data_IF_937509009112
#
_entry.id   IF_937509009112
#
_cell.length_a   1.000
_cell.length_b   1.000
_cell.length_c   1.000
_cell.angle_alpha   90.00
_cell.angle_beta   90.00
_cell.angle_gamma   90.00
#
_symmetry.space_group_name_H-M   'P 1'
#
loop_
_entity.id
_entity.type
_entity.pdbx_description
1 polymer ?
#
# COMPACT_ATOMS: atom_id res chain seq x y z
N UNK A 1 13.18 12.68 -1.96
CA UNK A 1 12.43 11.33 -1.53
C UNK A 1 11.87 10.84 -2.42
N UNK A 2 12.59 9.07 -2.86
CA UNK A 2 12.53 7.97 -3.62
C UNK A 2 11.56 7.24 -2.70
N UNK A 3 10.75 6.59 -4.09
CA UNK A 3 9.74 4.99 -3.70
C UNK A 3 10.46 3.87 -3.82
N UNK A 4 10.25 2.76 -3.72
CA UNK A 4 11.09 1.40 -3.94
C UNK A 4 10.23 0.24 -3.79
N UNK A 5 10.90 -0.60 -4.08
CA UNK A 5 9.90 -1.91 -3.91
C UNK A 5 10.79 -2.51 -3.17
N UNK A 6 10.55 -3.35 -2.16
CA UNK A 6 11.60 -3.97 -1.11
C UNK A 6 11.84 -5.42 -1.74
N UNK A 7 12.74 -5.72 -1.81
CA UNK A 7 12.82 -6.98 -2.74
C UNK A 7 12.99 -7.86 -1.28
N UNK A 8 12.16 -9.25 -1.98
CA UNK A 8 11.61 -10.09 -1.18
C UNK A 8 12.71 -10.73 0.23
N UNK A 9 13.76 -10.88 -0.26
CA UNK A 9 15.25 -10.66 0.31
C UNK A 9 15.05 -10.24 1.33
N UNK A 10 15.27 -9.01 1.40
CA UNK A 10 15.26 -8.08 2.01
C UNK A 10 14.01 -7.43 3.29
N UNK A 11 13.19 -7.96 3.30
CA UNK A 11 11.79 -7.64 4.31
C UNK A 11 12.47 -7.81 5.43
N UNK A 12 12.82 -8.63 5.72
CA UNK A 12 13.16 -8.89 6.95
C UNK A 12 14.17 -7.90 7.64
N UNK A 13 15.04 -7.63 7.09
CA UNK A 13 15.87 -6.35 7.52
C UNK A 13 14.99 -4.85 7.52
N UNK A 14 14.08 -4.61 6.72
CA UNK A 14 13.26 -3.37 6.40
C UNK A 14 12.08 -3.72 7.33
N UNK A 15 11.80 -4.78 8.17
CA UNK A 15 10.61 -4.83 8.58
C UNK A 15 10.46 -4.15 9.82
N UNK A 16 11.68 -3.99 10.82
CA UNK A 16 11.14 -3.11 12.18
C UNK A 16 11.46 -1.37 11.66
N UNK A 17 11.82 -1.43 10.64
CA UNK A 17 11.84 0.57 9.54
C UNK A 17 10.55 0.65 9.48
N UNK A 18 10.06 -0.19 9.31
CA UNK A 18 8.18 -0.15 8.54
C UNK A 18 7.13 -0.23 9.62
N UNK A 19 7.49 -1.26 10.34
CA UNK A 19 6.07 -1.88 11.05
C UNK A 19 5.55 -0.90 11.93
N UNK A 20 5.84 0.18 12.07
CA UNK A 20 5.01 1.32 12.69
C UNK A 20 3.82 2.25 11.99
N UNK A 21 4.75 2.04 10.35
CA UNK A 21 3.59 2.50 9.36
C UNK A 21 2.48 1.99 9.39
N UNK A 22 2.81 0.13 9.10
CA UNK A 22 1.98 -0.58 8.74
C UNK A 22 0.53 -0.49 10.18
N UNK A 23 0.86 -0.73 11.25
CA UNK A 23 0.21 -1.07 12.44
C UNK A 23 -0.66 0.33 12.28
N UNK A 24 0.40 1.42 12.39
CA UNK A 24 -1.14 2.78 12.90
C UNK A 24 -1.69 2.78 11.37
N UNK A 25 -1.64 2.01 10.30
CA UNK A 25 -2.60 2.25 9.20
C UNK A 25 -3.81 1.07 9.41
N UNK A 26 -3.26 0.02 9.99
CA UNK A 26 -4.04 -0.98 10.41
C UNK A 26 -5.01 -0.90 11.20
N UNK A 27 -4.60 -0.09 12.55
CA UNK A 27 -5.69 0.53 13.29
C UNK A 27 -7.18 1.02 12.72
N UNK A 28 -7.20 1.22 11.30
CA UNK A 28 -8.17 1.35 10.75
C UNK A 28 -9.07 0.63 10.02
N UNK A 29 -8.83 -0.49 9.85
CA UNK A 29 -9.23 -1.93 9.13
C UNK A 29 -10.19 -2.36 9.88
N UNK A 30 -10.76 -3.18 8.71
CA UNK A 30 -11.83 -3.68 9.22
C UNK A 30 -11.84 -5.42 9.76
N UNK A 31 -10.33 -5.38 10.73
CA UNK A 31 -9.95 -6.79 11.18
C UNK A 31 -9.97 -8.34 10.03
N UNK A 32 -9.93 -7.05 8.82
CA UNK A 32 -9.19 -8.41 7.99
C UNK A 32 -8.03 -8.99 8.31
N UNK A 33 -7.25 -8.11 8.55
CA UNK A 33 -5.48 -8.41 9.03
C UNK A 33 -4.89 -7.95 9.74
N UNK A 34 -4.05 -7.61 10.25
CA UNK A 34 -3.09 -7.12 11.47
C UNK A 34 -1.73 -7.30 11.33
N UNK A 35 -0.49 -6.65 11.71
CA UNK A 35 0.41 -6.15 11.50
C UNK A 35 1.02 -7.82 11.35
N UNK A 36 0.94 -8.55 11.66
CA UNK A 36 1.57 -10.29 11.91
C UNK A 36 1.15 -10.87 11.08
N UNK A 37 -0.39 -10.73 10.23
CA UNK A 37 -0.80 -11.12 9.12
C UNK A 37 0.42 -10.35 7.66
N UNK A 38 0.21 -9.15 7.72
CA UNK A 38 0.69 -7.87 7.03
C UNK A 38 2.23 -8.64 6.61
N UNK A 39 3.17 -8.56 7.70
CA UNK A 39 4.43 -9.22 7.82
C UNK A 39 4.62 -10.93 6.65
N UNK A 40 3.64 -11.13 7.15
CA UNK A 40 3.66 -13.01 6.56
C UNK A 40 3.53 -12.80 5.26
N UNK A 41 2.84 -11.79 4.46
CA UNK A 41 2.09 -11.95 3.28
C UNK A 41 3.43 -11.03 2.32
N UNK A 42 4.15 -9.80 2.89
CA UNK A 42 4.93 -9.68 2.45
C UNK A 42 6.64 -9.95 2.62
N UNK A 43 6.41 -11.20 3.24
CA UNK A 43 7.76 -12.23 3.44
C UNK A 43 7.81 -13.20 2.88
N UNK A 44 6.38 -13.76 2.08
CA UNK A 44 6.13 -14.74 1.26
C UNK A 44 6.28 -14.75 -0.17
N UNK A 45 6.28 -13.09 -0.67
CA UNK A 45 6.07 -12.54 -1.90
C UNK A 45 4.61 -12.74 -2.18
N UNK A 46 3.35 -12.47 -1.64
CA UNK A 46 1.78 -12.97 -1.83
C UNK A 46 1.50 -11.19 -1.81
N UNK A 47 2.24 -10.34 -0.99
CA UNK A 47 1.93 -9.27 -1.27
C UNK A 47 3.76 -8.22 -1.52
N UNK A 48 3.30 -6.82 -2.05
CA UNK A 48 5.15 -6.57 -2.30
C UNK A 48 4.86 -4.96 -1.16
N UNK A 49 6.19 -5.31 -0.91
CA UNK A 49 6.48 -3.82 0.04
C UNK A 49 6.90 -2.52 -0.39
N UNK A 50 6.68 -1.85 0.16
CA UNK A 50 7.09 -0.62 -0.67
C UNK A 50 7.55 0.59 0.13
N UNK A 51 8.46 1.13 0.04
CA UNK A 51 8.57 2.20 1.19
C UNK A 51 9.31 3.59 0.47
N UNK A 52 9.01 4.54 1.07
CA UNK A 52 9.68 5.93 0.73
C UNK A 52 10.49 6.23 1.78
N UNK A 53 12.05 6.64 1.23
CA UNK A 53 13.00 6.75 1.76
C UNK A 53 13.35 8.16 1.19
N UNK A 54 14.46 8.96 2.45
CA UNK A 54 15.22 10.89 2.08
C UNK A 54 16.26 9.79 3.05
N UNK A 55 17.07 11.05 2.89
CA UNK A 55 18.36 11.32 3.86
C UNK A 55 17.91 11.14 5.67
N UNK A 56 16.61 10.73 5.84
CA UNK A 56 16.68 11.02 7.01
C UNK A 56 16.48 9.02 7.34
N UNK A 57 16.10 8.66 5.92
CA UNK A 57 15.73 7.05 6.65
C UNK A 57 14.14 6.78 5.85
N UNK A 58 13.61 5.93 6.25
CA UNK A 58 12.61 5.35 6.09
C UNK A 58 10.93 6.43 6.14
N UNK A 59 10.39 6.80 5.71
CA UNK A 59 9.44 8.18 5.69
C UNK A 59 8.21 7.68 5.51
N UNK A 60 7.38 6.04 4.88
CA UNK A 60 6.28 5.65 4.45
C UNK A 60 6.48 4.46 4.22
N UNK A 61 5.66 3.45 4.51
CA UNK A 61 5.61 2.28 3.61
C UNK A 61 3.90 2.02 3.35
N UNK A 62 3.85 0.91 2.54
CA UNK A 62 2.91 0.45 2.00
C UNK A 62 3.06 -1.16 1.87
N UNK A 63 1.76 -1.81 1.79
CA UNK A 63 1.73 -3.38 1.56
C UNK A 63 0.67 -3.39 -0.10
N UNK A 64 0.76 -3.96 -0.85
CA UNK A 64 0.31 -4.04 -2.25
C UNK A 64 -0.13 -5.49 -2.13
N UNK A 65 -1.51 -5.65 -2.32
CA UNK A 65 -1.62 -7.12 -3.39
C UNK A 65 -2.05 -6.93 -4.56
N UNK A 66 -1.77 -8.05 -5.62
CA UNK A 66 -2.65 -8.00 -6.72
C UNK A 66 -3.35 -9.19 -7.13
N UNK A 67 -4.11 -8.58 -8.11
CA UNK A 67 -5.62 -9.54 -8.62
C UNK A 67 -5.89 -8.98 -9.48
N UNK A 68 -6.91 -9.88 -10.46
CA UNK A 68 -7.37 -9.85 -11.84
C UNK A 68 -8.51 -9.49 -12.29
N UNK A 69 -8.79 -8.61 -12.56
CA UNK A 69 -10.57 -8.49 -12.80
C UNK A 69 -10.25 -8.25 -14.16
N UNK A 70 -11.48 -8.66 -15.49
CA UNK A 70 -11.60 -8.90 -16.82
C UNK A 70 -10.83 -8.02 -17.80
N UNK A 71 -10.94 -6.90 -17.07
CA UNK A 71 -10.63 -5.75 -17.66
C UNK A 71 -8.76 -5.02 -16.96
N UNK A 72 -8.41 -5.15 -15.95
CA UNK A 72 -7.51 -4.46 -15.31
C UNK A 72 -7.13 -5.78 -14.20
N UNK A 73 -5.42 -5.27 -14.16
CA UNK A 73 -4.99 -5.87 -13.17
C UNK A 73 -4.79 -4.84 -12.01
N UNK A 74 -4.85 -5.13 -10.88
CA UNK A 74 -5.41 -3.99 -9.51
C UNK A 74 -4.36 -4.36 -8.83
N UNK A 75 -3.41 -3.02 -8.63
CA UNK A 75 -2.65 -3.01 -7.39
C UNK A 75 -3.30 -2.63 -6.24
N UNK A 76 -3.90 -2.98 -4.94
CA UNK A 76 -4.73 -3.02 -4.11
C UNK A 76 -3.71 -2.40 -2.73
N UNK A 77 -3.74 -1.74 -2.55
CA UNK A 77 -3.30 -0.78 -1.49
C UNK A 77 -3.84 -1.83 0.04
N UNK A 78 -3.09 -2.41 0.55
CA UNK A 78 -3.80 -3.24 2.29
C UNK A 78 -3.27 -2.59 3.31
N UNK A 79 -2.48 -1.72 3.14
CA UNK A 79 -1.73 -0.94 4.46
C UNK A 79 -1.07 0.39 3.64
N UNK A 80 -1.21 1.61 4.61
CA UNK A 80 -0.53 2.61 3.89
C UNK A 80 -0.22 3.51 4.78
N UNK A 81 1.08 3.76 5.04
CA UNK A 81 1.44 5.02 6.33
C UNK A 81 2.33 5.79 5.74
N UNK A 82 3.09 6.69 6.81
CA UNK A 82 3.94 7.94 6.92
C UNK A 82 3.65 8.59 5.16
N UNK A 83 4.63 9.38 4.72
CA UNK A 83 4.63 10.44 3.59
C UNK A 83 4.84 9.37 2.18
N UNK A 84 4.19 8.22 1.91
CA UNK A 84 4.16 7.31 0.55
C UNK A 84 3.60 7.96 -0.49
N UNK A 85 2.42 8.44 0.23
CA UNK A 85 1.98 9.23 -0.96
C UNK A 85 1.28 10.98 -0.67
N UNK A 86 2.39 11.78 -0.78
CA UNK A 86 2.51 12.61 -0.39
C UNK A 86 2.65 13.84 -1.34
N UNK A 87 3.34 13.89 -2.45
CA UNK A 87 3.41 14.37 -3.19
C UNK A 87 3.02 13.95 -4.77
N UNK A 88 3.26 14.43 -5.91
CA UNK A 88 2.64 14.41 -7.26
C UNK A 88 4.29 13.41 -7.55
N UNK A 89 5.31 13.85 -7.04
CA UNK A 89 6.24 13.24 -7.64
C UNK A 89 6.70 11.57 -6.90
N UNK A 90 6.04 11.49 -5.45
CA UNK A 90 5.87 10.08 -5.00
C UNK A 90 4.92 9.56 -5.36
N UNK A 91 3.83 10.18 -5.48
CA UNK A 91 2.82 9.40 -6.60
C UNK A 91 3.08 9.06 -8.12
N UNK A 92 3.78 9.71 -8.54
CA UNK A 92 4.02 9.20 -10.24
C UNK A 92 5.12 7.88 -9.44
N UNK A 93 6.20 8.15 -8.78
CA UNK A 93 7.18 7.18 -8.38
C UNK A 93 6.65 6.14 -8.06
N UNK A 94 5.29 5.82 -7.38
CA UNK A 94 4.85 5.14 -7.09
C UNK A 94 3.94 4.08 -8.09
N UNK A 95 3.20 4.45 -9.12
CA UNK A 95 2.49 3.81 -10.27
C UNK A 95 3.56 3.67 -11.23
N UNK A 96 4.60 4.51 -11.34
CA UNK A 96 6.12 3.67 -12.06
C UNK A 96 6.00 2.07 -11.79
N UNK A 97 6.07 2.31 -10.01
CA UNK A 97 6.96 0.96 -9.70
C UNK A 97 5.26 -0.10 -10.05
N UNK A 98 4.33 -0.07 -9.45
CA UNK A 98 3.52 -0.69 -9.50
C UNK A 98 3.28 -1.24 -10.96
N UNK A 99 3.10 -0.40 -12.28
CA UNK A 99 3.02 -0.72 -13.82
C UNK A 99 3.91 -1.76 -14.02
N UNK A 100 4.75 -1.65 -13.79
CA UNK A 100 6.18 -2.91 -13.91
C UNK A 100 5.68 -4.51 -13.50
N UNK A 101 4.70 -4.36 -11.99
CA UNK A 101 4.14 -5.47 -12.16
C UNK A 101 2.95 -5.67 -12.70
N UNK A 102 2.78 -4.88 -13.34
CA UNK A 102 1.70 -5.07 -14.67
C UNK A 102 0.62 -4.59 -14.07
N UNK A 103 0.47 -4.12 -13.33
CA UNK A 103 -0.67 -3.16 -13.01
C UNK A 103 -1.28 -1.50 -13.43
N UNK A 104 -2.77 -1.99 -13.82
CA UNK A 104 -3.17 -1.05 -14.97
C UNK A 104 -4.28 -0.07 -13.84
N UNK A 105 -3.93 -0.21 -12.71
CA UNK A 105 -5.02 0.43 -11.70
C UNK A 105 -4.35 0.11 -10.62
N UNK A 106 -4.72 1.19 -9.57
CA UNK A 106 -4.26 1.23 -8.04
C UNK A 106 -5.69 1.31 -7.15
N UNK A 107 -6.54 0.53 -6.63
CA UNK A 107 -7.42 0.72 -5.59
C UNK A 107 -6.87 0.54 -4.06
N UNK A 108 -8.20 1.38 -3.04
CA UNK A 108 -7.62 0.70 -2.02
C UNK A 108 -8.96 1.05 -0.71
N UNK A 109 -9.03 0.44 -0.13
CA UNK A 109 -10.12 0.71 0.78
C UNK A 109 -9.55 1.41 1.85
N UNK A 110 -10.35 3.18 1.71
CA UNK A 110 -9.82 4.43 2.68
C UNK A 110 -10.75 4.88 3.53
N UNK A 111 -10.67 5.23 4.81
CA UNK A 111 -11.77 6.38 5.63
C UNK A 111 -11.77 7.31 5.06
N UNK A 112 -12.76 8.08 5.05
CA UNK A 112 -13.47 9.31 4.00
C UNK A 112 -12.20 10.16 4.08
N UNK A 113 -11.72 10.67 5.08
CA UNK A 113 -10.37 11.68 5.30
C UNK A 113 -8.89 11.50 4.48
N UNK A 114 -8.81 9.95 4.21
CA UNK A 114 -8.03 9.39 3.54
C UNK A 114 -8.78 9.61 1.96
N UNK A 115 -9.99 9.09 1.80
CA UNK A 115 -10.66 8.91 0.60
C UNK A 115 -10.13 10.45 -0.27
N UNK A 116 -10.55 11.75 0.61
CA UNK A 116 -10.66 13.13 0.05
C UNK A 116 -9.66 13.01 0.07
N UNK A 117 -8.24 12.95 0.93
CA UNK A 117 -6.94 13.43 0.70
C UNK A 117 -6.58 12.58 -0.70
N UNK A 118 -6.72 11.49 -1.36
CA UNK A 118 -6.61 11.47 -2.41
C UNK A 118 -7.49 11.34 -3.66
N UNK A 119 -7.90 11.98 -3.74
CA UNK A 119 -8.52 13.02 -4.74
C UNK A 119 -7.89 13.73 -5.20
N UNK A 120 -6.80 14.29 -4.59
CA UNK A 120 -6.05 15.18 -5.55
C UNK A 120 -4.65 14.40 -6.12
N UNK A 121 -4.47 13.03 -6.08
CA UNK A 121 -4.26 12.27 -6.98
C UNK A 121 -5.16 11.43 -8.01
N UNK A 122 -5.90 12.03 -8.37
CA UNK A 122 -7.24 11.50 -8.82
C UNK A 122 -7.55 10.07 -8.64
N UNK A 123 -7.82 10.00 -7.11
CA UNK A 123 -8.42 8.81 -6.93
C UNK A 123 -10.08 9.08 -6.88
N UNK A 124 -10.95 8.11 -7.27
CA UNK A 124 -12.49 8.63 -6.98
C UNK A 124 -12.99 7.31 -6.36
N UNK A 125 -14.13 7.64 -5.42
CA UNK A 125 -15.04 6.32 -5.45
C UNK A 125 -15.33 5.37 -6.26
N UNK A 126 -15.38 3.86 -6.19
CA UNK A 126 -16.03 3.25 -7.40
C UNK A 126 -16.85 2.53 -6.75
N UNK A 127 -17.31 2.05 -5.60
CA UNK A 127 -18.39 1.37 -4.99
C UNK A 127 -18.08 0.92 -3.74
N UNK A 128 -19.10 0.64 -3.06
CA UNK A 128 -18.91 0.25 -1.58
C UNK A 128 -19.70 -1.12 -1.59
N UNK A 129 -18.29 -1.35 -0.82
CA UNK A 129 -18.29 -2.92 -0.16
C UNK A 129 -19.23 -3.55 1.04
N UNK A 130 -20.08 -4.16 0.66
CA UNK A 130 -21.27 -4.37 1.86
C UNK A 130 -21.01 -5.97 2.36
N UNK A 131 -21.24 -6.45 3.67
CA UNK A 131 -20.67 -7.68 4.03
C UNK A 131 -21.73 -8.27 5.44
N UNK A 132 -21.79 -8.90 5.51
CA UNK A 132 -22.63 -9.87 6.56
C UNK A 132 -22.15 -10.98 7.08
N UNK A 133 -21.98 -11.10 8.26
CA UNK A 133 -21.05 -12.63 8.63
C UNK A 133 -22.40 -14.07 8.58
N UNK A 134 -21.79 -14.98 7.71
CA UNK A 134 -22.85 -16.25 7.89
C UNK A 134 -22.77 -17.18 9.51
#
# INVERSE_FOLDING_TARGET
MRVEAVDIGHVHQVWPMVEGFIDSALKFSKGDYDTQAAKVFVSTGQWSLLVAVDDQGVQGAATVSFFNRPHDRVAFITAIGGKLISSPETFAQLKQILSQYGATCIEGAARDSIARLWTRYGFSEKYKIVGVSI
#
